data_IF_813627577575
#
_entry.id   IF_813627577575
#
_cell.length_a   1.000
_cell.length_b   1.000
_cell.length_c   1.000
_cell.angle_alpha   90.00
_cell.angle_beta   90.00
_cell.angle_gamma   90.00
#
_symmetry.space_group_name_H-M   'P 1'
#
loop_
_entity.id
_entity.type
_entity.pdbx_description
1 polymer ?
#
# COMPACT_ATOMS: atom_id res chain seq x y z
N UNK A 1 11.38 -2.33 24.55
CA UNK A 1 12.05 -3.46 23.75
C UNK A 1 12.26 -2.97 22.82
N UNK A 2 13.93 -2.66 21.96
CA UNK A 2 13.88 -3.00 20.44
C UNK A 2 15.20 -4.22 20.03
N UNK A 3 14.23 -5.21 19.57
CA UNK A 3 15.03 -6.17 18.76
C UNK A 3 15.68 -5.94 18.14
N UNK A 4 16.06 -4.54 17.33
CA UNK A 4 16.31 -3.98 16.11
C UNK A 4 18.07 -3.76 16.89
N UNK A 5 18.87 -4.27 16.29
CA UNK A 5 20.50 -3.57 16.74
C UNK A 5 20.35 -2.15 16.11
N UNK A 6 21.60 -1.38 16.24
CA UNK A 6 21.42 0.28 15.93
C UNK A 6 21.73 -0.03 14.74
N UNK A 7 22.34 -0.92 14.18
CA UNK A 7 22.62 -1.27 12.86
C UNK A 7 21.82 -0.71 11.81
N UNK A 8 20.75 -2.25 12.08
CA UNK A 8 19.53 -2.13 11.73
C UNK A 8 18.67 -1.13 11.23
N UNK A 9 18.84 -0.15 12.09
CA UNK A 9 18.02 0.71 12.04
C UNK A 9 17.93 2.31 11.36
N UNK A 10 19.31 1.98 10.03
CA UNK A 10 19.32 2.81 9.59
C UNK A 10 19.13 1.99 7.86
N UNK A 11 19.19 0.85 7.77
CA UNK A 11 19.27 -0.20 6.58
C UNK A 11 17.69 -0.10 5.81
N UNK A 12 17.15 0.87 6.39
CA UNK A 12 15.49 0.74 5.91
C UNK A 12 15.47 1.43 4.73
N UNK A 13 16.41 2.90 5.15
CA UNK A 13 17.06 4.16 4.40
C UNK A 13 17.22 3.89 3.27
N UNK A 14 17.49 2.69 2.94
CA UNK A 14 18.13 2.14 1.50
C UNK A 14 17.68 1.27 0.74
N UNK A 15 15.98 1.26 1.36
CA UNK A 15 15.11 0.07 0.44
C UNK A 15 14.67 0.76 -0.78
N UNK A 16 14.87 0.13 -1.57
CA UNK A 16 13.93 1.03 -2.98
C UNK A 16 13.37 -0.31 -3.36
N UNK A 17 12.72 -1.61 -2.95
CA UNK A 17 11.73 -1.90 -3.13
C UNK A 17 10.61 -1.88 -1.86
N UNK A 18 9.20 -1.52 -1.66
CA UNK A 18 9.00 -1.64 -1.22
C UNK A 18 7.48 -2.44 -1.43
N UNK A 19 7.23 -3.28 0.16
CA UNK A 19 5.98 -4.59 -0.52
C UNK A 19 5.49 -3.89 0.94
N UNK A 20 3.74 -4.06 0.55
CA UNK A 20 3.10 -3.41 1.57
C UNK A 20 1.96 -4.18 1.13
N UNK A 21 1.33 -5.34 2.33
CA UNK A 21 0.17 -6.49 2.19
C UNK A 21 -0.81 -6.05 3.46
N UNK A 22 -1.88 -6.17 3.33
CA UNK A 22 -2.84 -6.12 4.39
C UNK A 22 -3.25 -7.29 4.98
N UNK A 23 -3.09 -8.74 3.99
CA UNK A 23 -3.68 -9.49 4.63
C UNK A 23 -3.27 -9.86 5.79
N UNK A 24 -4.66 -10.51 6.64
CA UNK A 24 -4.24 -10.59 7.96
C UNK A 24 -5.09 -9.88 9.28
N UNK A 25 -5.38 -8.44 8.88
CA UNK A 25 -6.07 -7.30 9.29
C UNK A 25 -7.77 -8.12 9.83
N UNK A 26 -7.70 -8.03 11.38
CA UNK A 26 -9.66 -8.13 11.66
C UNK A 26 -10.12 -7.07 11.95
N UNK A 27 -9.75 -5.79 11.69
CA UNK A 27 -10.73 -4.73 12.25
C UNK A 27 -10.33 -3.16 11.78
N UNK A 28 -10.58 -2.41 11.38
CA UNK A 28 -10.13 -1.19 10.96
C UNK A 28 -9.23 -0.46 12.05
N UNK A 29 -8.68 -0.85 13.19
CA UNK A 29 -7.79 -1.02 14.24
C UNK A 29 -6.44 -0.70 13.38
N UNK A 30 -6.41 -1.84 13.16
CA UNK A 30 -5.20 -2.66 12.34
C UNK A 30 -5.05 -1.98 11.23
N UNK A 31 -6.16 -1.63 10.35
CA UNK A 31 -5.80 -1.14 9.07
C UNK A 31 -5.06 0.73 9.38
N UNK A 32 -5.52 1.04 10.30
CA UNK A 32 -5.28 2.76 10.88
C UNK A 32 -3.82 2.36 10.88
N UNK A 33 -3.35 1.49 11.58
CA UNK A 33 -2.13 1.56 11.82
C UNK A 33 -1.27 0.86 10.56
N UNK A 34 -1.55 0.44 9.90
CA UNK A 34 -0.58 0.04 8.28
C UNK A 34 -0.98 1.29 7.68
N UNK A 35 -1.88 1.71 7.65
CA UNK A 35 -1.97 3.44 7.07
C UNK A 35 -0.95 4.14 7.72
N UNK A 36 -1.23 4.33 9.02
CA UNK A 36 -0.34 5.29 9.49
C UNK A 36 1.33 5.29 9.10
N UNK A 37 1.49 3.24 9.14
CA UNK A 37 3.10 2.67 8.64
C UNK A 37 3.16 3.35 7.66
N UNK A 38 2.25 3.09 6.05
CA UNK A 38 2.15 3.17 4.75
C UNK A 38 2.38 4.55 4.54
N UNK A 39 1.64 5.34 5.67
CA UNK A 39 2.29 7.02 5.21
C UNK A 39 3.20 7.65 5.65
N UNK A 40 4.07 6.90 7.08
CA UNK A 40 4.94 7.40 7.77
C UNK A 40 6.69 6.74 6.36
N UNK A 41 6.62 5.78 6.08
CA UNK A 41 7.54 5.67 5.19
C UNK A 41 7.18 6.12 4.09
N UNK A 42 6.26 6.13 3.29
CA UNK A 42 6.63 7.27 1.79
C UNK A 42 6.82 8.68 2.21
N UNK A 43 6.57 8.96 3.02
CA UNK A 43 6.39 10.80 3.76
C UNK A 43 8.45 10.87 4.06
N UNK A 44 9.15 9.30 4.67
CA UNK A 44 10.66 9.58 4.70
C UNK A 44 10.95 9.23 3.60
N UNK A 45 10.61 8.98 2.20
CA UNK A 45 11.13 8.16 1.34
C UNK A 45 11.11 9.59 0.24
N UNK A 46 9.96 10.41 -0.04
CA UNK A 46 9.81 11.43 -0.61
C UNK A 46 9.93 11.22 -2.13
N UNK A 47 9.57 9.68 -2.02
CA UNK A 47 8.85 9.63 -3.63
C UNK A 47 10.26 9.15 -4.50
N UNK A 48 11.23 9.11 -4.34
CA UNK A 48 12.59 9.96 -5.32
C UNK A 48 13.84 8.65 -5.72
N UNK A 49 13.71 7.60 -4.34
CA UNK A 49 14.59 5.90 -4.44
C UNK A 49 13.57 5.22 -4.86
N UNK A 50 12.40 5.30 -4.74
CA UNK A 50 11.76 3.54 -5.16
C UNK A 50 11.69 3.22 -6.15
N UNK A 51 11.97 1.88 -6.64
CA UNK A 51 12.41 1.50 -7.41
C UNK A 51 11.34 0.45 -7.87
N UNK A 52 11.29 -0.89 -6.72
CA UNK A 52 9.72 -1.55 -6.91
C UNK A 52 8.47 -1.01 -5.54
N UNK A 53 7.51 -0.48 -6.54
CA UNK A 53 5.89 -0.53 -5.10
C UNK A 53 5.29 -1.81 -5.31
N UNK A 54 5.11 -2.28 -4.68
CA UNK A 54 4.26 -3.60 -4.40
C UNK A 54 3.01 -3.45 -3.29
N UNK A 55 1.81 -3.23 -3.66
CA UNK A 55 0.71 -3.34 -2.81
C UNK A 55 -0.18 -3.96 -2.82
N UNK A 56 -0.65 -4.98 -1.58
CA UNK A 56 -1.83 -5.35 -1.91
C UNK A 56 -2.62 -5.37 -0.70
N UNK A 57 -3.94 -4.80 -1.13
CA UNK A 57 -4.98 -5.00 -0.44
C UNK A 57 -6.19 -5.45 -0.56
N UNK A 58 -6.66 -6.70 0.48
CA UNK A 58 -7.46 -7.68 0.57
C UNK A 58 -9.00 -6.72 1.50
N UNK A 59 -10.32 -6.66 0.55
CA UNK A 59 -11.34 -6.28 0.87
C UNK A 59 -12.29 -7.31 1.71
N UNK A 60 -11.79 -8.05 2.63
CA UNK A 60 -12.47 -9.19 3.54
C UNK A 60 -13.27 -8.46 4.20
N UNK A 61 -13.04 -7.34 4.72
CA UNK A 61 -13.67 -6.45 5.60
C UNK A 61 -14.38 -5.36 5.35
N UNK A 62 -15.57 -6.03 4.85
CA UNK A 62 -16.67 -5.40 5.04
C UNK A 62 -16.46 -3.80 5.71
N UNK A 63 -16.11 -2.79 5.03
CA UNK A 63 -16.52 -1.37 4.61
C UNK A 63 -15.16 -0.32 4.66
N UNK A 64 -15.78 -0.31 2.88
CA UNK A 64 -14.45 0.62 2.33
C UNK A 64 -15.48 1.83 2.77
N UNK A 65 -15.02 2.71 3.61
CA UNK A 65 -15.07 4.23 3.63
C UNK A 65 -14.38 4.66 2.34
N UNK A 66 -14.88 5.77 2.22
CA UNK A 66 -14.14 6.92 1.13
C UNK A 66 -12.90 6.99 1.55
N UNK A 67 -12.31 7.11 2.67
CA UNK A 67 -11.06 7.08 3.79
C UNK A 67 -10.02 6.76 3.24
N UNK A 68 -10.01 5.04 2.73
CA UNK A 68 -9.44 3.58 2.59
C UNK A 68 -9.04 4.22 1.04
N UNK A 69 -10.38 4.44 0.07
CA UNK A 69 -9.94 5.05 -1.30
C UNK A 69 -8.92 5.93 -1.74
N UNK A 70 -9.07 6.89 -0.46
CA UNK A 70 -8.07 8.18 -1.07
C UNK A 70 -6.68 8.13 -0.18
N UNK A 71 -6.61 6.81 0.67
CA UNK A 71 -5.44 6.78 0.84
C UNK A 71 -4.36 5.85 -0.02
N UNK A 72 -5.24 4.87 -0.84
CA UNK A 72 -4.62 4.05 -1.54
C UNK A 72 -4.36 5.03 -2.71
N UNK A 73 -5.08 5.77 -2.92
CA UNK A 73 -4.47 6.40 -4.53
C UNK A 73 -3.30 7.46 -3.82
N UNK A 74 -3.49 8.19 -2.97
CA UNK A 74 -2.58 8.92 -2.43
C UNK A 74 -0.83 8.38 -2.43
N UNK A 75 -1.10 6.86 -1.58
CA UNK A 75 0.22 5.82 -1.80
C UNK A 75 0.68 5.51 -2.86
N UNK A 76 -0.34 5.51 -4.44
CA UNK A 76 -0.24 5.27 -5.38
C UNK A 76 0.88 6.54 -5.61
N UNK A 77 0.14 8.11 -5.98
CA UNK A 77 0.71 8.88 -6.39
C UNK A 77 2.05 9.15 -5.68
N UNK A 78 2.24 9.24 -4.33
CA UNK A 78 3.67 9.18 -3.65
C UNK A 78 4.68 8.26 -3.70
N UNK A 79 4.12 7.53 -4.52
CA UNK A 79 5.19 5.92 -4.83
C UNK A 79 5.45 6.29 -6.29
N UNK A 80 4.94 6.74 -6.88
CA UNK A 80 5.18 7.03 -8.31
C UNK A 80 5.89 8.05 -8.69
N UNK A 81 6.98 8.31 -8.23
CA UNK A 81 8.13 8.77 -8.01
C UNK A 81 8.91 8.62 -10.02
N UNK A 82 9.95 9.75 -10.14
CA UNK A 82 10.49 9.41 -11.74
C UNK A 82 11.02 8.34 -11.37
N UNK A 83 11.54 7.36 -10.58
CA UNK A 83 12.66 6.27 -10.58
C UNK A 83 11.54 5.18 -10.15
N UNK A 84 10.50 5.37 -10.19
CA UNK A 84 9.83 3.89 -10.26
C UNK A 84 9.77 3.31 -11.20
N UNK A 85 10.32 1.70 -10.96
CA UNK A 85 10.52 0.96 -12.21
C UNK A 85 9.06 -0.41 -12.46
N UNK A 86 8.98 -0.63 -11.51
CA UNK A 86 8.05 -1.48 -10.89
C UNK A 86 6.73 -1.14 -10.14
N UNK A 87 5.48 -1.61 -10.85
CA UNK A 87 4.40 -0.70 -10.08
C UNK A 87 3.31 -2.68 -9.64
N UNK A 88 3.20 -3.02 -8.51
CA UNK A 88 2.47 -4.12 -8.71
C UNK A 88 0.90 -3.52 -7.31
N UNK A 89 0.09 -3.73 -8.05
CA UNK A 89 -1.45 -3.73 -7.34
C UNK A 89 -2.14 -4.98 -7.36
N UNK A 90 -2.45 -5.45 -6.39
CA UNK A 90 -3.66 -6.31 -6.03
C UNK A 90 -4.70 -5.99 -5.07
N UNK A 91 -5.76 -5.40 -5.60
CA UNK A 91 -6.86 -4.65 -4.90
C UNK A 91 -7.70 -5.69 -5.04
N UNK A 92 -7.77 -6.90 -3.97
CA UNK A 92 -9.05 -7.92 -3.91
C UNK A 92 -10.28 -7.34 -4.05
N UNK A 93 -11.17 -7.06 -5.19
CA UNK A 93 -12.51 -6.83 -5.04
C UNK A 93 -13.54 -7.49 -4.32
N UNK A 94 -13.93 -7.97 -3.17
CA UNK A 94 -14.28 -8.92 -2.42
C UNK A 94 -15.51 -8.89 -3.44
N UNK A 95 -16.28 -10.18 -3.85
CA UNK A 95 -17.37 -10.43 -4.60
C UNK A 95 -18.80 -9.32 -4.82
N UNK A 96 -19.56 -8.51 -5.49
CA UNK A 96 -20.18 -9.11 -6.23
C UNK A 96 -19.75 -7.95 -7.92
N UNK A 97 -19.08 -6.74 -7.40
CA UNK A 97 -18.98 -5.68 -8.81
C UNK A 97 -17.84 -5.92 -10.17
N UNK A 98 -16.85 -7.08 -9.54
CA UNK A 98 -15.63 -7.48 -10.92
C UNK A 98 -16.25 -7.81 -11.95
N UNK A 99 -18.04 -8.50 -12.08
CA UNK A 99 -18.48 -9.02 -13.12
C UNK A 99 -19.12 -8.06 -14.08
N UNK A 100 -19.53 -6.98 -13.57
CA UNK A 100 -19.88 -5.72 -13.75
C UNK A 100 -19.30 -4.40 -13.95
N UNK A 101 -18.04 -4.15 -13.67
CA UNK A 101 -17.11 -3.45 -14.32
C UNK A 101 -15.78 -3.91 -15.44
N UNK A 102 -15.74 -5.04 -15.67
CA UNK A 102 -15.31 -5.96 -16.90
C UNK A 102 -15.89 -5.69 -17.78
N UNK A 103 -17.47 -5.57 -18.00
CA UNK A 103 -17.53 -5.67 -18.70
C UNK A 103 -18.11 -3.84 -19.84
N UNK A 104 -18.08 -2.50 -18.60
CA UNK A 104 -18.25 -1.54 -19.01
C UNK A 104 -17.08 -0.99 -19.87
N UNK A 105 -15.70 -1.47 -19.02
CA UNK A 105 -14.89 -1.09 -19.83
C UNK A 105 -14.29 -1.79 -21.15
N UNK A 106 -14.74 -2.14 -22.06
CA UNK A 106 -14.27 -2.79 -23.52
C UNK A 106 -15.23 -2.62 -24.16
N UNK A 107 -16.61 -2.09 -24.44
CA UNK A 107 -17.51 -0.73 -24.82
C UNK A 107 -17.17 0.38 -25.26
#
# INVERSE_FOLDING_TARGET
MSLLSRRWRHLWKHLQVFKFYDYYFKNSEEFKRFEFFVNSVLALRRSRDILTFDLSIDRAYQNYDAIQGECVEKWILDATGPHLEELYLSIDIGCEIASLLLSLSIA
#
